data_IF_590612278163
#
_entry.id   IF_590612278163
#
_cell.length_a   1.000
_cell.length_b   1.000
_cell.length_c   1.000
_cell.angle_alpha   90.00
_cell.angle_beta   90.00
_cell.angle_gamma   90.00
#
_symmetry.space_group_name_H-M   'P 1'
#
loop_
_entity.id
_entity.type
_entity.pdbx_description
1 polymer ?
#
# COMPACT_ATOMS: atom_id res chain seq x y z
N UNK A 1 0.31 -64.18 41.28
CA UNK A 1 0.38 -63.53 39.83
C UNK A 1 -0.10 -62.22 39.58
N UNK A 2 -0.58 -61.49 40.61
CA UNK A 2 -1.37 -60.31 40.25
C UNK A 2 -0.75 -59.14 40.29
N UNK A 3 0.53 -58.59 40.39
CA UNK A 3 1.53 -57.79 40.60
C UNK A 3 1.86 -56.43 39.20
N UNK A 4 1.93 -57.47 38.18
CA UNK A 4 2.52 -56.93 36.97
C UNK A 4 1.00 -56.10 35.86
N UNK A 5 0.09 -56.80 36.34
CA UNK A 5 -1.52 -56.12 35.72
C UNK A 5 -2.07 -54.97 36.27
N UNK A 6 -1.62 -54.53 37.59
CA UNK A 6 -2.15 -52.82 38.11
C UNK A 6 -1.22 -51.83 37.87
N UNK A 7 0.06 -52.01 37.56
CA UNK A 7 1.09 -50.97 36.49
C UNK A 7 0.65 -50.65 35.34
N UNK A 8 0.43 -51.76 34.64
CA UNK A 8 0.11 -51.73 32.83
C UNK A 8 -1.09 -50.90 33.00
N UNK A 9 -1.99 -51.07 34.14
CA UNK A 9 -3.64 -49.92 33.91
C UNK A 9 -2.54 -48.82 34.03
N UNK A 10 -2.28 -48.18 35.31
CA UNK A 10 -1.82 -46.64 35.45
C UNK A 10 -1.33 -46.26 34.87
N UNK A 11 -0.34 -46.90 33.58
CA UNK A 11 0.46 -46.17 32.57
C UNK A 11 -0.32 -46.10 31.64
N UNK A 12 -1.47 -46.86 31.42
CA UNK A 12 -2.95 -46.85 29.94
C UNK A 12 -2.96 -45.17 30.36
N UNK A 13 -3.45 -45.17 31.80
CA UNK A 13 -4.52 -44.25 31.97
C UNK A 13 -4.08 -43.14 31.91
N UNK A 14 -2.49 -42.68 32.38
CA UNK A 14 -1.59 -41.40 32.40
C UNK A 14 -1.57 -41.07 30.93
N UNK A 15 -1.21 -41.99 30.01
CA UNK A 15 -1.07 -41.78 28.53
C UNK A 15 -2.40 -40.77 27.67
N UNK A 16 -3.59 -41.64 28.34
CA UNK A 16 -4.98 -41.49 27.68
C UNK A 16 -5.09 -39.68 28.00
N UNK A 17 -5.30 -39.26 29.21
CA UNK A 17 -5.62 -38.18 29.48
C UNK A 17 -4.07 -37.25 29.38
N UNK A 18 -3.12 -37.33 28.91
CA UNK A 18 -2.03 -36.34 28.25
C UNK A 18 -2.46 -36.16 26.67
N UNK A 19 -2.97 -37.12 25.75
CA UNK A 19 -3.72 -37.27 24.45
C UNK A 19 -4.24 -36.09 24.59
N UNK A 20 -5.47 -36.00 25.12
CA UNK A 20 -6.90 -35.20 25.35
C UNK A 20 -6.58 -33.66 25.81
N UNK A 21 -5.65 -33.24 26.66
CA UNK A 21 -5.09 -32.04 27.02
C UNK A 21 -4.09 -31.63 26.19
N UNK A 22 -3.67 -32.11 25.20
CA UNK A 22 -2.99 -31.72 24.25
C UNK A 22 -3.67 -30.73 22.76
N UNK A 23 -4.78 -31.72 22.80
CA UNK A 23 -5.93 -31.42 22.21
C UNK A 23 -6.84 -30.15 22.49
N UNK A 24 -7.22 -30.09 23.34
CA UNK A 24 -7.77 -29.22 24.04
C UNK A 24 -6.86 -27.81 24.20
N UNK A 25 -5.85 -27.75 23.83
CA UNK A 25 -4.88 -26.27 23.87
C UNK A 25 -4.88 -25.88 22.85
N UNK A 26 -4.98 -26.55 21.66
CA UNK A 26 -4.78 -26.06 20.23
C UNK A 26 -5.86 -25.72 19.97
N UNK A 27 -6.93 -25.58 20.62
CA UNK A 27 -8.31 -25.29 19.83
C UNK A 27 -8.66 -23.82 20.94
N UNK A 28 -8.15 -23.27 21.55
CA UNK A 28 -8.16 -22.21 22.21
C UNK A 28 -7.06 -20.98 22.02
N UNK A 29 -5.60 -21.61 20.91
CA UNK A 29 -5.08 -20.99 20.32
C UNK A 29 -6.27 -20.21 18.93
N UNK A 30 -7.20 -20.93 18.06
CA UNK A 30 -7.44 -20.63 16.87
C UNK A 30 -8.81 -19.60 17.11
N UNK A 31 -8.83 -19.37 18.30
CA UNK A 31 -9.67 -17.98 18.72
C UNK A 31 -9.67 -16.96 18.97
N UNK A 32 -8.09 -16.12 18.94
CA UNK A 32 -7.66 -15.03 19.21
C UNK A 32 -7.18 -14.00 18.15
N UNK A 33 -7.21 -15.28 17.13
CA UNK A 33 -6.98 -14.77 15.53
C UNK A 33 -8.14 -14.49 14.54
N UNK A 34 -8.88 -13.96 15.20
CA UNK A 34 -9.61 -12.72 14.65
C UNK A 34 -9.15 -11.71 13.99
N UNK A 35 -8.18 -12.02 13.13
CA UNK A 35 -7.45 -10.78 12.43
C UNK A 35 -9.06 -10.33 11.55
N UNK A 36 -9.49 -9.37 11.97
CA UNK A 36 -10.84 -8.25 10.96
C UNK A 36 -9.48 -8.13 9.88
N UNK A 37 -10.07 -8.72 8.91
CA UNK A 37 -9.27 -8.52 7.66
C UNK A 37 -9.39 -6.86 7.64
N UNK A 38 -8.87 -5.98 7.73
CA UNK A 38 -8.80 -4.41 7.07
C UNK A 38 -8.87 -5.09 5.97
N UNK A 39 -9.64 -4.28 5.13
CA UNK A 39 -9.99 -4.11 3.71
C UNK A 39 -9.13 -3.04 3.63
N UNK A 40 -8.18 -3.90 2.94
CA UNK A 40 -6.78 -3.38 2.89
C UNK A 40 -6.65 -2.10 1.64
N UNK A 41 -5.77 -1.54 1.23
CA UNK A 41 -5.52 -0.50 0.49
C UNK A 41 -5.16 -0.98 -0.89
N UNK A 42 -5.69 -2.73 -1.10
CA UNK A 42 -5.45 -3.58 -2.17
C UNK A 42 -6.71 -3.48 -3.15
N UNK A 43 -7.86 -2.49 -3.17
CA UNK A 43 -8.32 -1.99 -4.37
C UNK A 43 -7.87 -1.04 -5.26
N UNK A 44 -6.77 -0.29 -4.97
CA UNK A 44 -5.54 0.64 -5.39
C UNK A 44 -4.43 -0.33 -5.55
N UNK A 45 -4.77 -1.21 -6.55
CA UNK A 45 -3.63 -1.68 -7.05
C UNK A 45 -3.35 -1.16 -8.56
N UNK A 46 -2.13 -1.17 -8.61
CA UNK A 46 -1.58 -1.15 -10.02
C UNK A 46 -1.96 -2.15 -11.21
N UNK A 47 -2.06 -1.48 -12.61
CA UNK A 47 -2.76 -2.10 -13.69
C UNK A 47 -4.38 -2.54 -13.72
N UNK A 48 -5.24 -1.12 -12.49
CA UNK A 48 -6.79 -1.39 -12.62
C UNK A 48 -6.65 -0.29 -13.50
N UNK A 49 -7.86 -0.20 -14.33
CA UNK A 49 -8.46 0.50 -15.50
C UNK A 49 -9.10 1.65 -14.33
N UNK A 50 -9.01 2.99 -15.25
CA UNK A 50 -10.22 4.24 -14.24
C UNK A 50 -11.64 4.12 -14.21
N UNK A 51 -12.45 3.06 -15.17
CA UNK A 51 -13.45 2.59 -14.66
C UNK A 51 -13.54 1.74 -13.65
N UNK A 52 -13.00 0.97 -13.66
CA UNK A 52 -13.27 -0.04 -12.41
C UNK A 52 -12.80 0.29 -11.02
N UNK A 53 -11.51 1.17 -10.85
CA UNK A 53 -11.66 2.00 -9.97
C UNK A 53 -12.33 3.28 -9.28
N UNK A 54 -13.01 3.87 -10.05
CA UNK A 54 -13.55 5.19 -10.05
C UNK A 54 -15.15 4.69 -9.77
N UNK A 55 -15.40 2.79 -10.22
CA UNK A 55 -16.43 2.76 -9.64
C UNK A 55 -16.48 2.27 -8.58
N UNK A 56 -15.12 1.55 -7.84
CA UNK A 56 -14.94 0.96 -6.49
C UNK A 56 -14.85 2.24 -5.79
N UNK A 57 -14.37 3.63 -5.84
CA UNK A 57 -14.64 4.83 -5.47
C UNK A 57 -16.04 5.66 -5.23
N UNK A 58 -17.20 5.04 -5.90
CA UNK A 58 -17.91 5.90 -6.04
C UNK A 58 -17.65 7.46 -6.83
N UNK A 59 -17.06 7.35 -7.71
CA UNK A 59 -16.61 8.28 -8.56
C UNK A 59 -17.09 8.44 -10.11
N UNK A 60 -18.00 9.68 -10.43
CA UNK A 60 -18.31 9.40 -11.89
C UNK A 60 -17.07 10.35 -12.70
N UNK A 61 -16.24 9.85 -13.26
CA UNK A 61 -15.99 10.23 -14.67
C UNK A 61 -16.30 11.40 -15.06
N UNK A 62 -17.39 11.44 -15.33
CA UNK A 62 -17.78 12.14 -16.69
C UNK A 62 -18.42 13.63 -16.14
N UNK A 63 -18.21 13.70 -14.58
CA UNK A 63 -18.06 15.19 -13.49
C UNK A 63 -16.65 15.62 -13.44
N UNK A 64 -15.92 14.92 -13.43
CA UNK A 64 -14.84 15.42 -13.19
C UNK A 64 -14.17 16.76 -13.74
N UNK A 65 -13.81 17.82 -13.05
CA UNK A 65 -13.70 19.38 -13.18
C UNK A 65 -12.01 18.78 -14.22
N UNK A 66 -11.65 19.36 -15.25
CA UNK A 66 -10.30 19.43 -15.62
C UNK A 66 -9.68 20.95 -15.29
N UNK A 67 -8.83 20.68 -14.39
CA UNK A 67 -7.80 21.98 -13.90
C UNK A 67 -6.31 22.06 -15.08
N UNK A 68 -6.08 23.13 -15.18
CA UNK A 68 -5.13 23.40 -16.63
C UNK A 68 -4.43 24.36 -15.55
N UNK A 69 -4.21 24.89 -13.87
CA UNK A 69 -3.75 25.81 -13.60
C UNK A 69 -3.77 25.27 -12.01
N UNK A 70 -2.91 25.40 -11.26
CA UNK A 70 -2.75 25.40 -9.74
C UNK A 70 -3.57 25.87 -8.85
N UNK A 71 -3.49 27.39 -9.84
CA UNK A 71 -5.21 28.20 -9.52
C UNK A 71 -6.28 27.66 -9.06
N UNK A 72 -6.84 26.72 -10.18
CA UNK A 72 -7.61 26.02 -10.07
C UNK A 72 -7.81 24.88 -9.53
N UNK A 73 -6.81 24.54 -8.97
CA UNK A 73 -7.04 23.13 -8.23
C UNK A 73 -7.25 23.48 -6.84
N UNK A 74 -6.85 25.00 -6.22
CA UNK A 74 -7.52 25.50 -4.70
C UNK A 74 -9.04 25.86 -5.25
N UNK A 75 -9.57 26.43 -6.00
CA UNK A 75 -10.96 26.39 -6.25
C UNK A 75 -11.61 25.19 -6.16
N UNK A 76 -11.61 24.21 -6.62
CA UNK A 76 -11.69 22.82 -6.79
C UNK A 76 -11.68 22.03 -5.76
N UNK A 77 -10.81 22.27 -4.21
CA UNK A 77 -11.13 22.26 -3.04
C UNK A 77 -11.72 21.02 -2.67
N UNK A 78 -11.27 19.94 -2.09
CA UNK A 78 -12.34 18.64 -1.64
C UNK A 78 -13.02 17.66 -2.79
N UNK A 79 -12.34 18.14 -4.21
CA UNK A 79 -13.61 17.75 -5.33
C UNK A 79 -12.25 16.87 -5.55
N UNK A 80 -12.86 15.74 -6.32
CA UNK A 80 -11.89 14.97 -7.28
C UNK A 80 -11.77 15.65 -8.99
N UNK A 81 -10.44 16.05 -9.24
CA UNK A 81 -9.90 16.91 -10.46
C UNK A 81 -8.92 15.65 -11.28
N UNK A 82 -9.13 16.10 -12.79
CA UNK A 82 -8.39 15.75 -13.67
C UNK A 82 -6.97 17.09 -14.11
N UNK A 83 -5.91 16.39 -13.63
CA UNK A 83 -4.82 17.65 -13.79
C UNK A 83 -4.18 17.70 -15.21
N UNK A 84 -4.55 18.61 -15.85
CA UNK A 84 -4.08 18.90 -17.23
C UNK A 84 -2.53 19.65 -17.16
N UNK A 85 -1.51 19.37 -18.43
CA UNK A 85 -0.48 20.25 -17.69
C UNK A 85 -0.84 21.63 -19.57
N UNK A 86 -0.81 22.16 -19.22
CA UNK A 86 -0.79 23.21 -20.31
C UNK A 86 0.71 24.06 -20.43
N UNK A 87 1.34 23.34 -21.64
CA UNK A 87 2.83 23.67 -21.61
C UNK A 87 3.06 25.45 -21.61
N UNK A 88 1.96 26.05 -22.18
CA UNK A 88 2.19 27.34 -22.06
C UNK A 88 1.78 28.48 -20.39
N UNK A 89 1.52 27.78 -19.89
CA UNK A 89 1.15 28.37 -18.31
C UNK A 89 2.31 27.93 -17.29
N UNK A 90 2.53 29.26 -16.74
CA UNK A 90 3.71 29.38 -16.06
C UNK A 90 2.94 28.32 -14.31
N UNK A 91 1.71 29.10 -14.36
CA UNK A 91 1.22 27.93 -13.23
C UNK A 91 0.28 27.03 -13.45
N UNK A 92 0.93 26.04 -13.83
CA UNK A 92 0.78 24.72 -13.97
C UNK A 92 0.19 23.51 -12.90
N UNK A 93 -0.45 22.80 -12.52
CA UNK A 93 -0.46 22.27 -11.75
C UNK A 93 1.14 21.09 -11.16
N UNK A 94 1.68 21.16 -10.13
CA UNK A 94 2.50 20.18 -9.63
C UNK A 94 3.30 18.99 -10.30
N UNK A 95 1.37 18.15 -10.05
CA UNK A 95 1.32 17.09 -10.39
C UNK A 95 1.07 16.75 -12.03
N UNK A 96 0.61 17.91 -12.43
CA UNK A 96 0.52 17.28 -14.15
C UNK A 96 1.67 16.52 -15.06
N UNK A 97 1.27 15.89 -15.79
CA UNK A 97 1.84 15.28 -16.89
C UNK A 97 2.15 16.10 -18.05
N UNK A 98 3.39 15.92 -18.60
CA UNK A 98 3.31 16.03 -20.25
C UNK A 98 3.13 15.09 -20.62
N UNK A 99 2.63 13.75 -21.03
CA UNK A 99 2.16 12.93 -21.65
C UNK A 99 1.04 12.64 -22.16
N UNK A 100 1.04 12.71 -23.40
CA UNK A 100 -0.32 13.16 -23.99
C UNK A 100 -1.19 11.61 -23.69
N UNK A 101 -0.31 10.42 -23.40
CA UNK A 101 -1.24 9.36 -23.31
C UNK A 101 -1.71 8.94 -21.77
N UNK A 102 -1.06 9.97 -20.63
CA UNK A 102 -0.95 9.69 -19.28
C UNK A 102 -2.01 10.50 -18.82
N UNK A 103 -2.76 10.49 -18.00
CA UNK A 103 -4.11 11.24 -16.83
C UNK A 103 -3.79 11.56 -15.71
N UNK A 104 -3.76 12.39 -15.06
CA UNK A 104 -3.57 12.36 -13.35
C UNK A 104 -4.36 13.04 -13.09
N UNK A 105 -4.99 12.48 -12.17
CA UNK A 105 -6.43 12.49 -11.09
C UNK A 105 -6.12 12.93 -9.55
N UNK A 106 -6.23 14.30 -9.39
CA UNK A 106 -5.98 14.26 -7.79
C UNK A 106 -7.80 14.08 -7.13
N UNK A 107 -7.19 12.96 -6.30
CA UNK A 107 -8.06 12.39 -5.34
C UNK A 107 -8.08 13.10 -3.78
N UNK A 108 -8.73 14.12 -3.71
CA UNK A 108 -8.43 14.77 -1.66
C UNK A 108 -8.57 13.73 -0.52
N UNK A 109 -9.22 12.67 -1.03
CA UNK A 109 -9.34 11.79 0.22
C UNK A 109 -9.86 10.01 0.11
N UNK A 110 -9.50 9.40 -0.23
CA UNK A 110 -9.82 7.93 0.31
C UNK A 110 -9.94 7.17 1.41
N UNK A 111 -10.96 6.76 1.50
CA UNK A 111 -11.32 6.06 2.89
C UNK A 111 -10.89 4.66 2.63
N UNK A 112 -10.10 3.75 3.64
CA UNK A 112 -9.77 2.47 3.50
C UNK A 112 -10.74 1.66 4.40
N UNK A 113 -10.84 2.34 5.41
CA UNK A 113 -11.98 1.59 6.42
C UNK A 113 -12.53 2.38 7.05
N UNK A 114 -13.04 2.69 8.16
CA UNK A 114 -13.56 3.23 9.14
C UNK A 114 -12.60 4.12 10.21
N UNK A 115 -11.34 3.61 10.23
CA UNK A 115 -10.24 4.20 10.80
C UNK A 115 -9.27 5.23 9.93
N UNK A 116 -8.97 4.41 8.52
CA UNK A 116 -7.78 4.74 8.03
C UNK A 116 -8.20 5.34 7.01
N UNK A 117 -7.91 6.33 6.87
CA UNK A 117 -8.07 7.50 5.33
C UNK A 117 -6.85 7.36 5.06
N UNK A 118 -6.60 8.35 3.27
CA UNK A 118 -5.34 8.89 2.88
C UNK A 118 -5.90 9.66 2.18
N UNK A 119 -4.90 10.77 2.35
CA UNK A 119 -5.35 12.59 2.07
C UNK A 119 -4.11 12.56 0.63
N UNK A 120 -5.00 13.67 0.05
CA UNK A 120 -4.14 14.05 -1.33
C UNK A 120 -3.55 13.41 -1.93
N UNK A 121 -4.23 12.67 -2.98
CA UNK A 121 -3.40 11.79 -3.26
C UNK A 121 -4.07 11.65 -5.25
N UNK A 122 -2.42 11.39 -5.72
CA UNK A 122 -2.43 11.79 -7.09
C UNK A 122 -2.62 10.26 -8.15
N UNK A 123 -3.48 10.17 -8.87
CA UNK A 123 -3.59 8.75 -9.42
C UNK A 123 -3.34 9.01 -10.75
N UNK A 124 -1.99 8.74 -11.30
CA UNK A 124 -1.37 8.31 -12.39
C UNK A 124 -1.88 7.43 -13.33
N UNK A 125 -2.55 7.70 -14.54
CA UNK A 125 -2.91 6.43 -15.60
C UNK A 125 -2.16 6.56 -16.66
N UNK A 126 -2.07 5.63 -17.62
CA UNK A 126 -0.98 5.67 -18.71
C UNK A 126 -2.14 4.71 -19.84
N UNK A 127 -2.49 4.62 -20.86
CA UNK A 127 -3.57 4.31 -21.28
C UNK A 127 -4.75 3.68 -20.78
N UNK A 128 -5.47 4.21 -19.91
CA UNK A 128 -6.17 3.67 -18.99
C UNK A 128 -5.94 3.47 -17.87
N UNK A 129 -4.74 2.76 -17.28
CA UNK A 129 -3.91 1.78 -16.83
C UNK A 129 -3.37 2.42 -15.76
N UNK A 130 -3.83 2.47 -14.44
CA UNK A 130 -3.15 2.90 -13.48
C UNK A 130 -1.48 2.31 -13.01
N UNK A 131 -0.49 3.06 -13.24
CA UNK A 131 0.24 3.35 -13.24
C UNK A 131 1.62 3.86 -11.90
N UNK A 132 0.89 4.39 -11.19
CA UNK A 132 1.27 5.43 -10.61
C UNK A 132 0.60 5.66 -9.30
N UNK A 133 0.99 5.73 -7.96
CA UNK A 133 -0.25 6.69 -6.37
C UNK A 133 1.38 7.40 -6.17
N UNK A 134 0.46 8.21 -6.08
CA UNK A 134 1.38 9.77 -5.43
C UNK A 134 1.04 10.17 -4.08
N UNK A 135 0.98 10.73 -2.63
CA UNK A 135 0.74 11.42 -1.89
C UNK A 135 1.32 11.90 -1.38
N UNK A 136 1.21 13.56 -1.18
CA UNK A 136 1.76 14.58 -0.53
C UNK A 136 1.70 13.92 1.19
N UNK A 137 2.63 12.75 1.14
CA UNK A 137 2.91 12.29 2.42
C UNK A 137 1.60 12.54 3.70
N UNK A 138 0.70 11.66 3.90
CA UNK A 138 -0.06 11.31 5.11
C UNK A 138 0.71 10.39 6.47
N UNK A 139 1.23 10.92 7.25
CA UNK A 139 1.76 10.30 8.30
C UNK A 139 1.18 8.98 8.91
N UNK A 140 -0.29 9.40 8.58
CA UNK A 140 -0.96 7.92 8.84
C UNK A 140 -0.68 6.64 7.75
N UNK A 141 -0.71 7.13 6.58
CA UNK A 141 -0.42 6.13 5.87
C UNK A 141 0.68 5.41 6.13
N UNK A 142 1.78 6.24 6.21
CA UNK A 142 3.36 5.78 6.67
C UNK A 142 3.11 4.99 8.03
N UNK A 143 2.68 5.23 8.93
CA UNK A 143 2.20 4.28 10.29
C UNK A 143 1.70 2.85 9.59
N UNK A 144 0.78 2.80 9.15
CA UNK A 144 -0.12 1.94 8.29
C UNK A 144 0.49 0.96 7.35
N UNK A 145 1.08 1.47 6.87
CA UNK A 145 2.48 0.77 6.16
C UNK A 145 3.27 -0.33 6.64
N UNK A 146 4.06 0.53 7.47
CA UNK A 146 4.99 0.50 8.79
C UNK A 146 4.70 -0.82 9.25
N UNK A 147 3.09 -0.64 10.20
CA UNK A 147 3.00 -1.71 11.01
C UNK A 147 2.51 -3.23 10.17
N UNK A 148 1.88 -2.76 9.10
CA UNK A 148 1.27 -4.25 7.75
C UNK A 148 2.91 -4.71 7.60
N UNK A 149 3.75 -3.96 7.47
CA UNK A 149 4.95 -4.58 6.07
C UNK A 149 6.27 -4.34 6.80
N UNK A 150 6.61 -3.78 8.55
CA UNK A 150 7.46 -3.68 8.82
C UNK A 150 8.33 -2.23 8.09
N UNK A 151 8.89 -1.37 8.94
CA UNK A 151 9.77 -0.53 8.47
C UNK A 151 10.82 -1.04 7.28
N UNK A 152 10.92 -0.11 6.37
CA UNK A 152 11.43 -0.18 4.59
C UNK A 152 12.97 -0.70 5.11
N UNK A 153 13.48 -1.45 4.93
CA UNK A 153 15.03 -1.77 4.45
C UNK A 153 15.44 -1.66 3.02
N UNK A 154 15.93 0.02 3.05
CA UNK A 154 16.08 0.46 2.08
C UNK A 154 17.85 -0.28 1.62
N UNK A 155 18.15 -1.55 0.72
CA UNK A 155 19.76 -1.24 0.90
C UNK A 155 19.72 -0.45 -0.58
N UNK A 156 20.76 0.56 0.13
CA UNK A 156 21.37 1.36 -0.84
C UNK A 156 23.02 0.32 -1.21
N UNK A 157 22.55 0.04 -2.70
CA UNK A 157 23.46 -0.17 -3.52
C UNK A 157 24.03 0.89 -4.14
N UNK A 158 25.40 1.19 -3.22
CA UNK A 158 26.48 2.00 -3.55
C UNK A 158 26.94 1.68 -4.88
N UNK A 159 26.22 2.38 -6.28
CA UNK A 159 27.40 1.97 -7.43
C UNK A 159 28.38 2.78 -7.33
N UNK A 160 29.44 2.53 -6.71
CA UNK A 160 30.44 3.18 -7.22
C UNK A 160 30.75 3.38 -8.68
N UNK A 161 31.17 5.08 -9.25
CA UNK A 161 31.54 4.53 -10.65
C UNK A 161 33.00 5.42 -10.34
N UNK A 162 33.81 4.07 -11.00
CA UNK A 162 35.45 5.19 -11.18
C UNK A 162 35.33 5.43 -12.49
N UNK A 163 36.17 7.12 -12.41
CA UNK A 163 36.66 7.44 -13.30
C UNK A 163 38.08 8.16 -13.57
N UNK A 164 38.04 7.65 -14.41
CA UNK A 164 39.67 7.81 -14.81
C UNK A 164 39.81 9.02 -15.49
N UNK A 165 40.63 10.19 -14.67
CA UNK A 165 40.94 11.45 -15.43
C UNK A 165 42.26 11.29 -16.50
N UNK A 166 41.81 12.50 -17.29
CA UNK A 166 43.27 12.29 -18.10
C UNK A 166 44.70 12.26 -17.84
N UNK A 167 44.92 12.81 -16.73
CA UNK A 167 46.06 12.42 -16.18
C UNK A 167 46.44 11.27 -15.40
N UNK A 168 45.49 10.22 -15.90
CA UNK A 168 45.63 8.68 -15.18
C UNK A 168 45.58 8.46 -13.69
N UNK A 169 44.71 9.66 -13.20
CA UNK A 169 44.38 9.43 -11.69
C UNK A 169 42.76 8.84 -11.70
N UNK A 170 42.74 7.66 -11.19
CA UNK A 170 41.03 7.04 -11.37
C UNK A 170 40.99 7.96 -9.66
N UNK A 171 39.49 8.18 -9.65
CA UNK A 171 38.47 9.07 -8.25
C UNK A 171 37.51 7.72 -8.47
N UNK A 172 36.84 7.69 -7.17
CA UNK A 172 35.92 6.90 -7.00
C UNK A 172 35.01 7.86 -6.68
N UNK A 173 33.82 8.07 -6.96
CA UNK A 173 32.75 8.75 -6.07
C UNK A 173 32.16 8.20 -5.56
N UNK A 174 31.72 7.90 -4.53
CA UNK A 174 30.42 6.93 -3.62
C UNK A 174 29.54 8.06 -3.33
#
# INVERSE_FOLDING_TARGET
MNCQKEERLLIKIKKKDMKNLSLAFCLITTSYFSQTSIKGIGFLKLGTTTSTLFTLLDIDIDKIAKCSTQSDTYNYKGKVIELISDTTNLDKPIYATYCSNARVFHVPTIKLNDEIKIEDIYLTFYFDTLVGISSDKNSELDKALITKYGEPIVDLKENSKEYTLGNGTTVTLT
#
